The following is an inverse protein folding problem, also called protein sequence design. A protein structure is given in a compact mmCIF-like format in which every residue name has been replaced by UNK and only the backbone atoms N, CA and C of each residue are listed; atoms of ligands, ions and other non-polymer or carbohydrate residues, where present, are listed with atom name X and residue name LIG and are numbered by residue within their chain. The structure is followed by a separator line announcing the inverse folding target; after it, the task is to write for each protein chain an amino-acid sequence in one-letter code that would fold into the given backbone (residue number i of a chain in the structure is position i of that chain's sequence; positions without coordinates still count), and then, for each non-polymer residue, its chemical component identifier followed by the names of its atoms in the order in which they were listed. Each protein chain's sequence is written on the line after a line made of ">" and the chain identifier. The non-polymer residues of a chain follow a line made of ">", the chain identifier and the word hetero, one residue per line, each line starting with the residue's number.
data_IF_331116861062
#
_entry.id   IF_331116861062
#
_cell.length_a   1.000
_cell.length_b   1.000
_cell.length_c   1.000
_cell.angle_alpha   90.00
_cell.angle_beta   90.00
_cell.angle_gamma   90.00
#
_symmetry.space_group_name_H-M   'P 1'
#
loop_
_entity.id
_entity.type
_entity.pdbx_description
1 polymer ?
#
# COMPACT_ATOMS: atom_id res chain seq x y z
N UNK A 1 -25.44 -9.08 7.73
CA UNK A 1 -24.90 -8.24 9.02
C UNK A 1 -25.97 -7.36 9.02
N UNK A 2 -27.21 -6.58 9.26
CA UNK A 2 -27.44 -5.90 9.55
C UNK A 2 -26.55 -4.58 9.86
N UNK A 3 -26.81 -3.26 10.16
CA UNK A 3 -25.96 -1.92 10.10
C UNK A 3 -25.48 -2.06 11.59
N UNK A 4 -26.87 -2.17 12.64
CA UNK A 4 -26.47 -2.75 13.99
C UNK A 4 -25.09 -3.47 14.09
N UNK A 5 -25.56 -4.83 13.88
CA UNK A 5 -25.10 -5.91 13.97
C UNK A 5 -23.47 -5.80 13.61
N UNK A 6 -23.41 -4.89 12.41
CA UNK A 6 -21.77 -4.26 11.73
C UNK A 6 -20.99 -3.25 13.01
N UNK A 7 -21.28 -2.36 13.27
CA UNK A 7 -21.47 -1.44 14.36
C UNK A 7 -21.05 -2.07 15.28
N UNK A 8 -21.67 -3.14 16.32
CA UNK A 8 -21.74 -4.28 17.49
C UNK A 8 -19.93 -4.54 17.06
N UNK A 9 -20.15 -5.29 16.09
CA UNK A 9 -18.73 -6.39 15.64
C UNK A 9 -17.59 -5.61 15.36
N UNK A 10 -17.51 -4.44 14.72
CA UNK A 10 -16.52 -3.07 14.96
C UNK A 10 -16.10 -2.66 16.17
N UNK A 11 -16.71 -2.53 17.03
CA UNK A 11 -16.62 -1.98 18.85
C UNK A 11 -15.64 -2.74 19.31
N UNK A 12 -16.57 -4.33 19.19
CA UNK A 12 -16.36 -5.27 19.85
C UNK A 12 -14.43 -5.70 19.28
N UNK A 13 -14.34 -5.70 17.72
CA UNK A 13 -13.09 -5.76 17.34
C UNK A 13 -11.95 -4.52 18.33
N UNK A 14 -12.19 -3.14 18.09
CA UNK A 14 -11.33 -2.15 18.54
C UNK A 14 -10.93 -2.34 20.09
N UNK A 15 -12.06 -3.08 20.86
CA UNK A 15 -12.05 -3.56 22.23
C UNK A 15 -11.30 -4.63 22.20
N UNK A 16 -10.46 -5.43 21.69
CA UNK A 16 -10.13 -6.56 21.32
C UNK A 16 -8.50 -6.01 21.02
N UNK A 17 -8.44 -5.19 19.83
CA UNK A 17 -7.24 -4.45 19.84
C UNK A 17 -6.70 -3.82 21.15
N UNK A 18 -7.26 -3.02 21.21
CA UNK A 18 -7.19 -2.37 22.63
C UNK A 18 -6.43 -3.47 23.91
N UNK A 19 -7.10 -4.39 23.77
CA UNK A 19 -6.45 -5.34 25.08
C UNK A 19 -4.71 -5.86 24.63
N UNK A 20 -5.17 -6.32 23.45
CA UNK A 20 -4.19 -6.90 22.67
C UNK A 20 -2.56 -5.95 22.62
N UNK A 21 -2.93 -4.71 22.67
CA UNK A 21 -2.05 -3.16 22.73
C UNK A 21 -1.60 -2.98 23.90
N UNK A 22 -2.57 -3.20 25.49
CA UNK A 22 -1.96 -3.19 26.55
C UNK A 22 -1.24 -4.35 27.28
N UNK A 23 -1.50 -5.69 26.43
CA UNK A 23 -0.71 -6.57 27.16
C UNK A 23 0.69 -6.72 26.78
N UNK A 24 0.59 -5.88 25.21
CA UNK A 24 2.09 -5.28 24.79
C UNK A 24 2.90 -4.58 25.64
N UNK A 25 2.02 -3.32 26.21
CA UNK A 25 2.72 -1.71 26.53
C UNK A 25 2.58 -1.82 27.78
N UNK A 26 2.21 -2.27 28.53
CA UNK A 26 2.02 -2.90 29.84
C UNK A 26 3.13 -2.56 31.39
N UNK A 27 4.09 -3.74 30.22
CA UNK A 27 5.01 -4.16 30.74
C UNK A 27 5.81 -2.09 30.75
N UNK A 28 6.46 -1.15 30.00
CA UNK A 28 6.43 0.21 30.10
C UNK A 28 6.36 0.64 30.93
N UNK A 29 4.75 0.74 31.46
CA UNK A 29 4.54 1.63 33.10
C UNK A 29 4.24 3.08 32.09
N UNK A 30 4.55 3.46 30.92
CA UNK A 30 3.94 4.10 30.23
C UNK A 30 2.88 4.95 29.93
N UNK A 31 2.42 5.88 29.78
CA UNK A 31 0.90 6.82 29.36
C UNK A 31 1.57 7.11 27.59
N UNK A 32 0.71 6.65 27.11
CA UNK A 32 0.93 6.99 25.92
C UNK A 32 -1.03 8.15 25.26
N UNK A 33 -0.45 8.60 24.87
CA UNK A 33 -0.99 9.49 24.13
C UNK A 33 -0.82 9.42 21.86
N UNK A 34 -1.98 9.31 21.57
CA UNK A 34 -2.03 9.22 20.18
C UNK A 34 -3.13 10.12 19.49
N UNK A 35 -2.95 10.94 18.84
CA UNK A 35 -3.38 12.05 17.82
C UNK A 35 -3.51 11.57 16.81
N UNK A 36 -4.95 11.97 16.49
CA UNK A 36 -5.80 11.49 15.73
C UNK A 36 -5.21 12.64 14.10
N UNK A 37 -5.05 13.69 14.33
CA UNK A 37 -4.01 14.78 13.53
C UNK A 37 -5.15 15.95 13.40
N UNK A 38 -4.71 16.76 12.19
CA UNK A 38 -5.60 17.85 12.20
C UNK A 38 -6.18 18.28 10.73
N UNK A 39 -6.66 18.60 9.83
CA UNK A 39 -7.45 19.16 8.40
C UNK A 39 -5.91 19.70 7.88
N UNK A 40 -5.38 19.29 6.66
CA UNK A 40 -3.50 20.25 6.42
C UNK A 40 -4.86 21.64 5.70
N UNK A 41 -4.27 22.75 5.48
CA UNK A 41 -4.43 23.60 4.55
C UNK A 41 -3.72 23.04 3.18
N UNK A 42 -4.82 23.68 2.26
CA UNK A 42 -3.79 23.75 0.85
C UNK A 42 -3.53 24.98 0.56
N UNK A 43 -1.81 25.19 0.65
CA UNK A 43 -1.59 26.21 0.41
C UNK A 43 -1.92 26.91 -0.44
N UNK A 44 -1.64 28.86 -0.48
CA UNK A 44 -2.61 29.77 -1.08
C UNK A 44 -3.55 29.69 -1.60
N UNK A 45 -4.08 28.52 -1.08
CA UNK A 45 -6.31 27.89 -0.88
C UNK A 45 -7.18 28.27 0.38
N UNK A 46 -7.25 29.57 0.17
CA UNK A 46 -8.17 29.80 1.75
C UNK A 46 -9.43 28.97 0.99
N UNK A 47 -9.89 28.56 2.41
CA UNK A 47 -10.90 27.79 2.47
C UNK A 47 -11.13 26.07 2.28
N UNK A 48 -9.75 26.09 1.64
CA UNK A 48 -9.73 24.34 1.61
C UNK A 48 -8.35 24.26 2.12
N UNK A 49 -9.25 22.65 2.43
CA UNK A 49 -8.05 21.77 3.00
C UNK A 49 -8.09 20.10 2.05
N UNK A 50 -6.85 19.13 2.38
CA UNK A 50 -7.07 18.33 2.10
C UNK A 50 -8.19 17.10 2.78
N UNK A 51 -8.58 16.50 2.36
CA UNK A 51 -9.40 15.29 2.37
C UNK A 51 -8.83 14.86 4.11
N UNK A 52 -9.62 15.06 4.95
CA UNK A 52 -9.05 14.81 6.26
C UNK A 52 -9.23 12.84 6.75
N UNK A 53 -7.98 12.72 6.89
CA UNK A 53 -7.79 11.14 7.48
C UNK A 53 -7.10 10.87 8.87
N UNK A 54 -8.28 10.51 9.88
CA UNK A 54 -7.09 10.39 10.80
C UNK A 54 -5.97 9.16 10.93
N UNK A 55 -5.14 9.73 11.52
CA UNK A 55 -4.10 9.01 11.23
C UNK A 55 -3.96 7.59 11.93
N UNK A 56 -3.20 6.56 11.30
CA UNK A 56 -3.47 5.24 11.06
C UNK A 56 -3.56 4.37 12.74
N UNK A 57 -3.05 4.97 13.47
CA UNK A 57 -2.47 4.37 14.30
C UNK A 57 -3.76 5.00 15.94
N UNK A 58 -3.94 5.85 15.60
CA UNK A 58 -5.30 6.48 16.07
C UNK A 58 -6.55 5.71 15.65
N UNK A 59 -6.71 5.48 13.83
CA UNK A 59 -7.97 4.98 13.74
C UNK A 59 -8.24 3.63 13.99
N UNK A 60 -7.21 3.17 13.75
CA UNK A 60 -7.47 1.34 14.56
C UNK A 60 -7.63 1.11 15.74
N UNK A 61 -7.58 2.04 16.48
CA UNK A 61 -8.05 2.25 18.10
C UNK A 61 -8.99 2.37 18.30
N UNK A 62 -9.77 3.32 17.26
CA UNK A 62 -11.17 4.25 17.56
C UNK A 62 -12.38 4.00 16.70
N UNK A 63 -11.88 3.78 15.13
CA UNK A 63 -12.73 3.53 13.74
C UNK A 63 -13.08 5.39 13.88
N UNK A 64 -12.50 5.75 14.02
CA UNK A 64 -12.76 7.29 14.70
C UNK A 64 -12.32 8.37 13.58
N UNK A 65 -12.74 9.22 12.48
CA UNK A 65 -12.53 10.38 11.38
C UNK A 65 -12.67 11.76 12.21
N UNK A 66 -11.82 12.21 13.44
CA UNK A 66 -12.26 12.85 14.47
C UNK A 66 -10.83 13.94 14.72
N UNK A 67 -10.72 14.90 13.56
CA UNK A 67 -10.17 16.24 13.62
C UNK A 67 -9.95 16.60 15.52
N UNK A 68 -8.13 16.61 15.38
CA UNK A 68 -7.95 17.62 16.73
C UNK A 68 -7.99 16.50 17.94
N UNK A 69 -8.41 15.15 18.33
CA UNK A 69 -8.40 14.32 18.80
C UNK A 69 -7.57 13.53 19.49
N UNK A 70 -7.92 13.16 20.30
CA UNK A 70 -6.67 12.42 21.16
C UNK A 70 -6.92 11.39 21.96
N UNK A 71 -6.38 9.90 21.47
CA UNK A 71 -7.08 8.99 22.45
C UNK A 71 -5.66 8.72 23.64
N UNK A 72 -5.41 8.33 24.51
CA UNK A 72 -5.07 8.23 25.96
C UNK A 72 -5.16 7.22 26.44
N UNK A 73 -3.73 6.25 26.52
CA UNK A 73 -3.71 5.27 27.75
C UNK A 73 -3.09 5.35 28.60
N UNK A 74 -3.66 5.22 29.83
CA UNK A 74 -2.96 4.96 31.36
C UNK A 74 -3.08 3.63 31.74
N UNK A 75 -1.67 3.04 31.63
CA UNK A 75 -1.58 1.78 32.61
C UNK A 75 -2.13 1.36 33.92
N UNK A 76 -2.82 2.47 34.73
CA UNK A 76 -3.45 2.32 35.68
C UNK A 76 -5.00 2.59 35.66
N UNK A 77 -5.76 3.55 34.52
CA UNK A 77 -6.84 4.20 34.83
C UNK A 77 -7.52 3.32 32.76
N UNK A 78 -6.50 2.88 32.48
CA UNK A 78 -7.02 2.93 30.91
C UNK A 78 -7.30 3.71 29.72
N UNK A 79 -8.19 3.55 29.13
CA UNK A 79 -8.53 4.28 27.53
C UNK A 79 -9.20 5.72 27.93
N UNK A 80 -8.73 6.78 27.30
CA UNK A 80 -9.68 7.83 27.73
C UNK A 80 -9.50 8.35 26.29
N UNK A 81 -10.51 9.14 25.03
CA UNK A 81 -10.52 9.62 24.26
C UNK A 81 -11.09 10.96 24.59
N UNK A 82 -9.74 12.47 24.24
CA UNK A 82 -10.00 13.63 24.30
C UNK A 82 -10.54 14.10 22.97
N UNK A 83 -12.11 14.93 22.79
CA UNK A 83 -12.75 15.04 21.89
C UNK A 83 -12.94 16.84 22.08
N UNK A 84 -12.35 17.29 20.86
CA UNK A 84 -12.54 18.77 20.68
C UNK A 84 -14.03 19.07 20.46
N UNK A 85 -14.58 20.15 21.21
CA UNK A 85 -15.83 20.98 21.10
C UNK A 85 -16.07 20.96 19.89
N UNK A 86 -17.28 20.58 18.82
CA UNK A 86 -17.82 21.37 17.62
C UNK A 86 -18.56 22.99 17.59
N UNK A 87 -17.94 23.26 17.25
CA UNK A 87 -18.43 25.19 17.21
C UNK A 87 -19.83 25.24 16.23
N UNK A 88 -20.30 26.26 16.40
CA UNK A 88 -21.87 26.26 15.76
C UNK A 88 -20.79 26.97 14.34
N UNK A 89 -20.66 27.25 13.93
CA UNK A 89 -19.57 27.51 12.58
C UNK A 89 -19.09 26.48 11.97
N UNK A 90 -18.53 25.31 12.54
CA UNK A 90 -18.46 23.89 12.00
C UNK A 90 -19.87 23.08 11.65
N UNK A 91 -20.75 23.39 13.09
CA UNK A 91 -21.94 22.53 12.14
C UNK A 91 -23.21 23.18 10.87
N UNK A 92 -22.24 24.88 10.98
CA UNK A 92 -23.21 25.17 9.81
C UNK A 92 -21.97 24.71 8.63
N UNK A 93 -20.93 25.04 8.76
CA UNK A 93 -20.45 24.50 7.39
C UNK A 93 -19.74 23.27 6.93
N UNK A 94 -19.66 22.70 8.12
CA UNK A 94 -19.28 21.12 7.53
C UNK A 94 -19.96 20.05 7.91
N UNK A 95 -21.44 20.82 8.77
CA UNK A 95 -22.53 19.71 9.02
C UNK A 95 -21.78 18.64 10.19
N UNK A 96 -20.60 18.79 11.20
CA UNK A 96 -20.50 18.24 12.16
C UNK A 96 -21.82 17.90 12.99
N UNK A 97 -21.63 16.58 13.54
CA UNK A 97 -22.17 16.45 14.46
C UNK A 97 -22.10 16.55 15.75
N UNK A 98 -22.52 16.36 16.76
CA UNK A 98 -22.42 16.80 18.09
C UNK A 98 -22.17 16.15 19.51
N UNK A 99 -22.85 14.83 18.78
CA UNK A 99 -23.36 13.47 19.62
C UNK A 99 -22.02 12.92 19.99
N UNK A 100 -20.68 12.99 19.57
CA UNK A 100 -19.43 12.56 19.90
C UNK A 100 -19.57 11.73 21.04
N UNK A 101 -19.52 10.90 21.38
CA UNK A 101 -18.83 10.75 22.99
C UNK A 101 -17.45 10.75 23.36
N UNK A 102 -17.61 11.28 24.49
CA UNK A 102 -16.00 11.08 24.61
C UNK A 102 -15.36 12.45 25.83
N UNK A 103 -14.21 12.85 26.56
CA UNK A 103 -13.96 13.60 27.29
C UNK A 103 -13.50 14.77 26.32
N UNK A 104 -13.83 16.26 26.91
CA UNK A 104 -13.28 17.57 26.56
C UNK A 104 -12.30 17.41 26.35
N UNK A 105 -11.59 18.00 25.00
CA UNK A 105 -10.63 17.95 24.83
C UNK A 105 -9.33 19.03 25.83
N UNK A 106 -10.30 19.57 26.34
CA UNK A 106 -9.66 21.18 27.24
C UNK A 106 -9.45 20.03 28.67
N UNK A 107 -9.72 18.95 28.91
CA UNK A 107 -9.22 18.40 29.81
C UNK A 107 -8.05 17.51 29.59
N UNK A 108 -7.43 17.49 28.76
CA UNK A 108 -6.21 16.65 28.23
C UNK A 108 -5.18 17.46 29.30
N UNK A 109 -5.08 18.48 29.00
CA UNK A 109 -3.91 19.57 30.16
C UNK A 109 -3.87 18.51 31.39
N UNK A 110 -5.03 19.01 32.33
CA UNK A 110 -5.51 18.37 33.49
C UNK A 110 -5.17 17.28 33.87
N UNK A 111 -5.32 16.27 32.99
CA UNK A 111 -5.23 14.81 33.13
C UNK A 111 -3.85 14.43 32.74
N UNK A 112 -2.87 15.34 32.52
CA UNK A 112 -1.87 15.31 31.66
C UNK A 112 -1.14 15.68 33.32
N UNK A 113 -1.47 16.73 33.62
CA UNK A 113 -0.57 17.10 35.21
C UNK A 113 -0.95 16.41 36.39
N UNK A 114 -2.07 15.85 36.10
CA UNK A 114 -2.51 14.67 37.56
C UNK A 114 -1.12 13.85 36.77
N UNK A 115 -0.59 13.11 35.75
CA UNK A 115 0.37 12.47 35.63
C UNK A 115 2.01 12.93 35.98
N UNK A 116 2.01 14.19 36.42
CA UNK A 116 3.41 14.97 36.02
C UNK A 116 4.50 13.77 37.03
N UNK A 117 5.43 13.78 36.23
CA UNK A 117 6.88 12.93 36.69
C UNK A 117 6.69 11.50 36.20
N UNK A 118 5.42 10.90 35.49
CA UNK A 118 5.42 10.04 34.79
C UNK A 118 5.68 9.88 33.11
N UNK A 119 6.43 9.05 32.36
CA UNK A 119 6.88 8.85 31.17
C UNK A 119 5.56 8.44 30.18
N UNK A 120 5.68 10.06 29.35
CA UNK A 120 4.75 9.70 28.14
C UNK A 120 5.26 9.77 26.80
N UNK A 121 4.80 9.06 26.35
CA UNK A 121 5.18 8.55 24.45
C UNK A 121 3.88 9.24 23.82
N UNK A 122 4.35 10.03 22.86
CA UNK A 122 3.37 9.88 21.27
C UNK A 122 3.76 9.34 20.22
N UNK A 123 2.36 8.59 19.69
CA UNK A 123 1.94 8.58 19.02
C UNK A 123 1.39 8.76 18.26
N UNK A 124 0.61 8.27 16.37
CA UNK A 124 -0.27 9.16 15.45
C UNK A 124 0.28 10.80 15.52
N UNK A 125 -0.22 11.61 15.06
CA UNK A 125 -0.19 12.74 14.47
C UNK A 125 0.45 13.49 15.73
N UNK A 126 1.67 14.27 15.42
CA UNK A 126 1.70 15.23 16.76
C UNK A 126 0.96 16.04 17.60
N UNK A 127 0.92 15.94 18.95
CA UNK A 127 0.10 16.54 19.86
C UNK A 127 0.73 17.51 20.46
N UNK A 128 1.00 18.87 19.69
CA UNK A 128 1.10 20.39 20.57
C UNK A 128 1.58 20.62 21.95
N UNK A 129 2.54 20.73 22.01
CA UNK A 129 2.87 21.09 23.51
C UNK A 129 2.76 19.75 24.69
N UNK A 130 2.15 18.57 24.48
CA UNK A 130 2.10 17.18 25.29
C UNK A 130 3.75 16.85 25.32
N UNK A 131 4.29 16.34 26.43
CA UNK A 131 5.72 16.07 26.24
C UNK A 131 5.32 14.66 25.37
N UNK A 132 6.17 14.07 24.82
CA UNK A 132 7.02 12.71 24.17
C UNK A 132 8.55 11.93 24.63
N UNK A 133 8.53 10.95 25.20
CA UNK A 133 9.73 10.04 24.76
C UNK A 133 9.76 9.77 23.78
N UNK A 134 10.90 10.34 22.81
CA UNK A 134 10.71 9.51 21.46
C UNK A 134 11.28 8.25 21.48
N UNK A 135 12.35 7.87 22.42
CA UNK A 135 12.82 6.25 22.29
C UNK A 135 11.92 4.92 22.54
N UNK A 136 10.92 5.67 23.70
CA UNK A 136 9.99 4.50 23.94
C UNK A 136 8.57 4.42 23.32
N UNK A 137 8.25 5.89 22.42
CA UNK A 137 7.57 5.73 21.42
C UNK A 137 7.43 5.48 20.23
N UNK A 138 9.35 4.76 19.95
CA UNK A 138 9.61 3.86 18.64
C UNK A 138 9.30 2.73 19.09
N UNK A 139 9.58 2.23 20.46
CA UNK A 139 8.95 1.00 20.98
C UNK A 139 7.78 0.83 20.71
N UNK A 140 7.12 1.68 21.20
CA UNK A 140 5.52 1.44 21.41
C UNK A 140 4.81 1.32 19.78
N UNK A 141 5.64 1.64 18.72
CA UNK A 141 5.21 1.93 17.55
C UNK A 141 5.61 0.53 16.69
N UNK A 142 7.02 -0.06 17.42
CA UNK A 142 7.15 -1.23 16.88
C UNK A 142 6.29 -2.52 16.97
N UNK A 143 6.01 -2.51 18.33
CA UNK A 143 4.96 -3.46 18.92
C UNK A 143 3.36 -2.89 18.79
N UNK A 144 3.18 -2.20 18.31
CA UNK A 144 1.59 -1.48 17.57
C UNK A 144 1.79 -2.48 16.02
N UNK A 145 2.91 -1.75 15.33
CA UNK A 145 2.51 -2.49 14.22
C UNK A 145 2.65 -4.22 13.84
N UNK A 146 3.55 -4.73 14.68
CA UNK A 146 3.33 -5.81 14.49
C UNK A 146 1.94 -6.66 15.03
N UNK A 147 1.16 -5.62 16.25
CA UNK A 147 -0.15 -6.01 16.06
C UNK A 147 -1.25 -5.88 14.71
N UNK A 148 -1.03 -4.83 14.57
CA UNK A 148 -1.98 -3.76 12.90
C UNK A 148 -0.97 -4.84 12.00
N UNK A 149 -0.18 -5.73 11.64
CA UNK A 149 0.10 -6.79 10.45
C UNK A 149 -0.26 -8.26 10.44
N UNK A 150 -1.37 -8.25 11.20
CA UNK A 150 -2.09 -9.40 11.16
C UNK A 150 -3.30 -8.50 11.61
N UNK A 151 -4.39 -8.54 10.62
CA UNK A 151 -5.99 -8.45 9.61
C UNK A 151 -6.76 -9.47 10.86
N UNK A 152 -7.53 -8.24 11.45
CA UNK A 152 -8.47 -9.07 12.35
C UNK A 152 -9.94 -9.64 11.16
N UNK A 153 -10.91 -9.77 11.75
CA UNK A 153 -11.86 -9.94 10.96
C UNK A 153 -12.75 -8.94 10.37
N UNK A 154 -12.62 -7.80 11.09
CA UNK A 154 -13.29 -7.04 10.48
C UNK A 154 -12.40 -6.07 9.25
N UNK A 155 -11.28 -5.73 9.72
CA UNK A 155 -10.14 -5.41 8.43
C UNK A 155 -10.50 -6.48 7.21
N UNK A 156 -10.36 -7.47 7.12
CA UNK A 156 -10.63 -8.75 6.36
C UNK A 156 -11.91 -8.38 5.55
N UNK A 157 -13.31 -7.82 6.18
CA UNK A 157 -14.41 -7.32 5.61
C UNK A 157 -13.91 -6.38 4.72
N UNK A 158 -13.66 -5.29 5.55
CA UNK A 158 -13.35 -3.85 4.65
C UNK A 158 -12.80 -3.82 3.53
N UNK A 159 -11.06 -4.98 3.44
CA UNK A 159 -10.08 -5.64 2.62
C UNK A 159 -10.99 -5.84 1.44
N UNK A 160 -11.80 -6.63 1.48
CA UNK A 160 -13.10 -7.64 0.78
C UNK A 160 -13.81 -6.50 -0.34
N UNK A 161 -14.38 -5.70 0.51
CA UNK A 161 -15.13 -4.75 0.08
C UNK A 161 -13.99 -3.76 -0.64
N UNK A 162 -13.29 -3.49 -0.12
CA UNK A 162 -12.55 -2.60 -1.19
C UNK A 162 -12.08 -3.12 -2.99
N UNK A 163 -11.87 -4.65 -2.44
CA UNK A 163 -10.96 -5.76 -3.20
C UNK A 163 -12.49 -5.35 -4.42
N UNK A 164 -13.70 -5.62 -4.06
CA UNK A 164 -14.78 -5.79 -4.98
C UNK A 164 -14.98 -4.61 -5.27
N UNK A 165 -15.07 -3.51 -4.92
CA UNK A 165 -15.17 -2.18 -5.16
C UNK A 165 -14.07 -2.31 -6.22
N UNK A 166 -12.72 -2.62 -6.36
CA UNK A 166 -11.83 -3.23 -7.34
C UNK A 166 -12.12 -3.20 -8.46
N UNK A 167 -12.50 -4.43 -8.49
CA UNK A 167 -13.00 -5.31 -9.64
C UNK A 167 -13.93 -4.92 -10.45
N UNK A 168 -14.82 -3.69 -9.50
CA UNK A 168 -15.94 -3.45 -10.54
C UNK A 168 -15.52 -2.44 -11.31
N UNK A 169 -14.41 -1.51 -10.64
CA UNK A 169 -13.56 -0.42 -11.50
C UNK A 169 -13.10 -1.06 -12.76
N UNK A 170 -12.51 -2.04 -12.48
CA UNK A 170 -11.10 -2.51 -13.81
C UNK A 170 -12.34 -3.42 -14.76
N UNK A 171 -13.20 -3.77 -14.37
CA UNK A 171 -14.68 -4.45 -15.00
C UNK A 171 -15.25 -3.44 -15.78
N UNK A 172 -15.62 -2.09 -15.49
CA UNK A 172 -15.94 -1.22 -16.23
C UNK A 172 -14.75 -0.40 -16.93
N UNK A 173 -13.88 -0.26 -16.36
CA UNK A 173 -12.84 0.69 -17.73
C UNK A 173 -12.08 -0.66 -18.19
N UNK A 174 -11.95 -1.57 -18.06
CA UNK A 174 -11.35 -2.45 -19.54
C UNK A 174 -12.01 -2.66 -21.21
N UNK A 175 -13.45 -2.05 -20.93
CA UNK A 175 -14.31 -1.80 -21.82
C UNK A 175 -13.62 -1.35 -23.10
N UNK A 176 -13.29 -0.14 -22.37
CA UNK A 176 -12.85 1.36 -22.81
C UNK A 176 -11.27 1.56 -23.07
N UNK A 177 -10.91 0.11 -22.98
CA UNK A 177 -9.44 0.16 -23.78
C UNK A 177 -9.53 0.01 -25.20
N UNK A 178 -9.21 1.00 -25.84
CA UNK A 178 -9.21 1.61 -27.24
C UNK A 178 -8.36 2.50 -28.17
N UNK A 179 -7.43 2.48 -29.27
CA UNK A 179 -6.53 3.39 -29.70
C UNK A 179 -7.43 4.31 -29.81
N UNK A 180 -7.02 5.89 -29.39
CA UNK A 180 -7.43 6.93 -29.30
C UNK A 180 -8.31 7.64 -28.14
N UNK A 181 -8.37 6.86 -27.04
CA UNK A 181 -8.87 6.94 -25.79
C UNK A 181 -7.68 7.56 -24.99
N UNK A 182 -7.90 8.27 -23.83
CA UNK A 182 -6.81 8.83 -23.52
C UNK A 182 -6.44 8.55 -21.97
N UNK A 183 -5.58 8.31 -20.87
CA UNK A 183 -4.94 7.72 -19.96
C UNK A 183 -6.29 8.45 -19.22
N UNK A 184 -6.60 9.60 -19.12
CA UNK A 184 -6.98 10.44 -18.54
C UNK A 184 -8.90 9.99 -17.92
N UNK A 185 -9.38 9.54 -19.44
CA UNK A 185 -10.98 8.80 -19.61
C UNK A 185 -10.66 7.43 -19.32
N UNK A 186 -9.78 6.87 -18.81
CA UNK A 186 -9.66 5.25 -18.51
C UNK A 186 -9.89 5.47 -17.07
N UNK A 187 -8.94 6.61 -16.25
CA UNK A 187 -9.00 6.60 -14.89
C UNK A 187 -10.30 7.08 -14.98
N UNK A 188 -11.13 8.26 -14.97
CA UNK A 188 -12.21 8.56 -14.90
C UNK A 188 -13.46 7.14 -14.73
N UNK A 189 -13.04 6.68 -15.72
CA UNK A 189 -14.37 5.28 -15.98
C UNK A 189 -13.70 4.06 -14.69
N UNK A 190 -12.61 4.12 -14.25
CA UNK A 190 -11.98 2.96 -13.20
C UNK A 190 -12.64 3.50 -11.93
N UNK A 191 -12.17 5.14 -11.57
CA UNK A 191 -12.37 5.59 -10.29
C UNK A 191 -14.53 5.83 -10.35
N UNK A 192 -14.35 5.85 -11.00
CA UNK A 192 -16.14 6.07 -11.35
C UNK A 192 -16.67 4.79 -10.77
N UNK A 193 -15.92 3.84 -11.66
CA UNK A 193 -16.32 2.13 -10.95
C UNK A 193 -16.24 1.91 -9.57
N UNK A 194 -15.21 2.76 -9.35
CA UNK A 194 -15.36 2.52 -7.58
C UNK A 194 -16.20 2.58 -6.77
N UNK A 195 -16.49 4.58 -7.14
CA UNK A 195 -17.66 4.82 -6.01
C UNK A 195 -18.59 3.89 -6.57
N UNK A 196 -19.25 3.73 -7.69
CA UNK A 196 -20.40 3.40 -7.77
C UNK A 196 -20.84 2.19 -7.05
N UNK A 197 -19.45 1.15 -6.73
CA UNK A 197 -19.50 0.08 -5.62
C UNK A 197 -19.21 -0.07 -4.72
N UNK A 198 -19.44 1.25 -3.96
CA UNK A 198 -19.65 1.61 -2.62
C UNK A 198 -17.89 1.73 -1.59
N UNK A 199 -17.20 2.50 -2.95
CA UNK A 199 -15.61 2.83 -2.18
C UNK A 199 -15.85 4.31 -1.87
N UNK A 200 -15.34 4.85 -0.53
CA UNK A 200 -15.78 5.95 0.30
C UNK A 200 -14.58 6.81 -0.70
N UNK A 201 -12.96 6.12 -1.29
CA UNK A 201 -12.10 7.32 -1.52
C UNK A 201 -11.53 6.18 -3.12
N UNK A 202 -10.21 6.54 -3.29
CA UNK A 202 -9.03 5.87 -4.27
C UNK A 202 -8.37 5.56 -3.13
N UNK A 203 -7.85 4.22 -3.40
CA UNK A 203 -6.54 3.72 -1.90
C UNK A 203 -5.47 4.98 -2.16
N UNK A 204 -4.39 5.43 -3.44
CA UNK A 204 -3.65 6.62 -4.10
C UNK A 204 -4.35 6.97 -5.40
N UNK A 205 -3.17 7.63 -6.06
CA UNK A 205 -3.67 8.31 -7.16
C UNK A 205 -3.19 7.01 -7.96
N UNK A 206 -4.34 7.05 -8.77
CA UNK A 206 -4.04 5.76 -10.20
C UNK A 206 -3.28 6.13 -10.98
N UNK A 207 -2.54 5.11 -11.65
CA UNK A 207 -1.76 5.14 -12.36
C UNK A 207 -2.68 4.64 -13.83
N UNK A 208 -2.33 5.14 -14.77
CA UNK A 208 -2.86 4.86 -16.22
C UNK A 208 -1.62 4.84 -17.54
N UNK A 209 -1.11 4.10 -17.39
CA UNK A 209 0.52 4.27 -18.00
C UNK A 209 0.48 3.86 -19.73
N UNK A 210 0.37 4.32 -20.28
CA UNK A 210 -0.30 3.59 -21.82
C UNK A 210 1.90 3.88 -22.65
N UNK A 211 2.16 3.01 -23.85
CA UNK A 211 3.17 2.69 -23.82
C UNK A 211 4.50 3.06 -23.59
N UNK A 212 5.47 4.17 -23.51
CA UNK A 212 6.46 4.37 -23.29
C UNK A 212 6.64 4.95 -21.69
N UNK A 213 4.78 5.31 -21.22
CA UNK A 213 4.56 5.93 -19.78
C UNK A 213 4.87 4.59 -19.17
N UNK A 214 4.27 3.31 -19.40
CA UNK A 214 4.55 2.24 -18.54
C UNK A 214 5.52 1.88 -17.95
N UNK A 215 6.47 2.31 -17.98
CA UNK A 215 7.70 2.50 -17.77
C UNK A 215 8.59 3.20 -16.87
N UNK A 216 7.59 4.30 -16.75
CA UNK A 216 7.23 5.56 -15.03
C UNK A 216 6.80 4.83 -13.98
N UNK A 217 7.30 4.30 -13.00
CA UNK A 217 6.41 3.28 -12.12
C UNK A 217 5.10 3.76 -11.34
N UNK A 218 5.50 5.27 -11.11
CA UNK A 218 4.13 5.74 -10.93
C UNK A 218 3.93 7.24 -11.62
N UNK A 219 3.16 6.67 -12.19
CA UNK A 219 2.94 7.70 -13.58
C UNK A 219 1.95 8.27 -13.06
N UNK A 220 1.17 9.83 -13.72
CA UNK A 220 0.23 10.18 -13.14
C UNK A 220 -0.59 10.42 -14.44
N UNK A 221 -2.00 9.96 -14.85
CA UNK A 221 -2.83 9.73 -16.01
C UNK A 221 -2.54 10.90 -16.64
N UNK A 222 -2.72 11.54 -18.05
CA UNK A 222 -2.60 12.46 -18.94
C UNK A 222 -3.39 12.34 -20.14
N UNK A 223 -3.77 13.15 -20.63
CA UNK A 223 -4.24 13.58 -21.81
C UNK A 223 -3.36 12.78 -22.86
N UNK A 224 -2.40 12.21 -22.61
CA UNK A 224 -2.00 10.89 -23.62
C UNK A 224 -2.68 10.16 -23.99
N UNK A 225 -3.34 10.24 -25.74
CA UNK A 225 -3.79 8.83 -26.25
C UNK A 225 -3.33 7.61 -26.21
N UNK A 226 -4.21 6.39 -26.48
CA UNK A 226 -3.62 5.10 -26.19
C UNK A 226 -3.27 4.55 -27.61
N UNK A 227 -1.79 4.62 -28.53
CA UNK A 227 -1.72 4.23 -29.49
C UNK A 227 -1.76 2.73 -29.71
N UNK A 228 -2.40 2.66 -31.10
CA UNK A 228 -2.79 1.12 -31.67
C UNK A 228 -1.21 0.46 -31.53
N UNK A 229 -1.31 -1.19 -31.09
CA UNK A 229 -0.06 -1.96 -30.52
C UNK A 229 0.67 -1.48 -29.40
N UNK A 230 0.17 -0.45 -28.68
CA UNK A 230 1.10 -0.22 -27.15
C UNK A 230 0.27 -1.09 -26.23
N UNK A 231 0.76 -0.89 -24.98
CA UNK A 231 0.48 -1.42 -23.95
C UNK A 231 -0.41 -0.10 -22.93
N UNK A 232 -1.43 -0.20 -22.22
CA UNK A 232 -1.58 0.56 -20.99
C UNK A 232 -1.69 -0.81 -19.73
N UNK A 233 -0.79 -0.26 -19.19
CA UNK A 233 -0.98 -0.39 -17.34
C UNK A 233 -1.90 0.44 -16.85
N UNK A 234 -2.52 -0.78 -15.84
CA UNK A 234 -3.20 0.07 -15.34
C UNK A 234 -3.28 -0.09 -13.49
N UNK A 235 -3.09 0.49 -12.67
CA UNK A 235 -2.40 0.36 -11.23
C UNK A 235 -3.49 1.36 -10.32
N UNK A 236 -4.37 0.80 -10.08
CA UNK A 236 -5.74 1.36 -9.24
C UNK A 236 -5.93 0.72 -8.37
N UNK A 237 -6.66 0.91 -7.52
CA UNK A 237 -7.38 0.14 -6.12
C UNK A 237 -8.12 1.12 -5.55
N UNK A 238 -9.26 0.63 -4.73
CA UNK A 238 -10.81 1.39 -4.20
C UNK A 238 -10.30 1.46 -2.85
N UNK A 239 -10.52 2.02 -2.04
CA UNK A 239 -10.75 2.39 -0.40
C UNK A 239 -11.66 2.44 0.42
N UNK A 240 -12.34 1.40 1.44
CA UNK A 240 -13.35 0.97 2.28
C UNK A 240 -13.11 1.59 3.47
N UNK A 241 -13.84 2.18 4.21
CA UNK A 241 -13.40 2.80 5.67
C UNK A 241 -12.47 2.90 6.05
N UNK A 242 -10.89 3.24 5.25
CA UNK A 242 -9.33 3.43 5.31
C UNK A 242 -9.21 2.23 4.97
N UNK A 243 -9.29 1.21 4.66
CA UNK A 243 -8.79 -0.05 3.97
C UNK A 243 -8.85 -0.09 2.42
N UNK A 244 -7.23 -0.37 1.81
CA UNK A 244 -7.07 -0.42 0.94
C UNK A 244 -7.08 -1.59 -0.30
N UNK A 245 -7.37 -1.17 -1.11
CA UNK A 245 -6.74 -2.38 -1.90
C UNK A 245 -5.82 -2.06 -3.22
N UNK A 246 -4.93 -2.86 -3.79
CA UNK A 246 -3.45 -2.43 -4.49
C UNK A 246 -3.96 -3.60 -5.45
N UNK A 247 -3.63 -3.17 -7.32
CA UNK A 247 -4.08 -3.92 -8.22
C UNK A 247 -3.43 -3.44 -9.33
N UNK A 248 -2.58 -3.82 -9.79
CA UNK A 248 -1.78 -4.06 -11.26
C UNK A 248 -2.37 -5.18 -12.46
N UNK A 249 -2.83 -4.29 -13.30
CA UNK A 249 -3.10 -5.34 -14.67
C UNK A 249 -2.25 -4.55 -15.96
N UNK A 250 -1.87 -4.90 -17.02
CA UNK A 250 -1.33 -4.72 -18.40
C UNK A 250 -2.41 -5.38 -19.12
N UNK A 251 -2.74 -4.43 -20.23
CA UNK A 251 -3.64 -4.77 -21.45
C UNK A 251 -3.20 -4.22 -22.68
N UNK A 252 -2.71 -5.18 -23.75
CA UNK A 252 -3.06 -4.33 -25.22
C UNK A 252 -3.92 -3.83 -25.38
N UNK A 253 -3.65 -2.93 -26.12
CA UNK A 253 -4.58 -1.75 -26.50
C UNK A 253 -5.69 -1.92 -27.18
N UNK A 254 -5.07 -2.70 -28.49
CA UNK A 254 -5.59 -3.20 -29.70
C UNK A 254 -6.32 -4.76 -29.25
N UNK A 255 -6.16 -5.47 -28.61
CA UNK A 255 -6.97 -6.40 -27.72
C UNK A 255 -5.89 -7.28 -27.67
N UNK A 256 -5.05 -7.41 -28.73
CA UNK A 256 -4.06 -8.85 -28.95
C UNK A 256 -2.40 -8.24 -28.40
N UNK A 257 -2.14 -8.72 -27.88
CA UNK A 257 -0.28 -9.14 -27.93
C UNK A 257 0.27 -9.06 -28.54
N UNK A 258 1.33 -8.43 -29.21
CA UNK A 258 2.46 -8.78 -30.00
C UNK A 258 3.16 -9.68 -29.41
N UNK A 259 3.97 -10.74 -30.80
CA UNK A 259 5.02 -11.56 -30.02
C UNK A 259 5.97 -11.22 -28.91
N UNK A 260 6.37 -10.36 -29.06
CA UNK A 260 7.24 -9.85 -27.62
C UNK A 260 6.63 -9.07 -26.68
N UNK A 261 5.34 -9.13 -26.86
CA UNK A 261 4.51 -8.35 -25.70
C UNK A 261 3.94 -9.41 -25.13
N UNK A 262 3.69 -10.83 -26.03
CA UNK A 262 3.05 -11.43 -24.97
C UNK A 262 4.17 -13.02 -24.33
N UNK A 263 5.23 -12.72 -24.47
CA UNK A 263 6.62 -13.44 -24.11
C UNK A 263 7.01 -12.88 -22.82
N UNK A 264 6.89 -11.20 -22.95
CA UNK A 264 7.44 -10.79 -21.40
C UNK A 264 6.34 -10.72 -20.36
N UNK A 265 4.93 -10.38 -20.85
CA UNK A 265 3.65 -10.62 -20.42
C UNK A 265 3.60 -12.01 -19.76
N UNK A 266 4.32 -13.52 -20.37
CA UNK A 266 4.18 -14.63 -19.87
C UNK A 266 4.93 -14.95 -18.64
N UNK A 267 6.27 -14.22 -19.20
CA UNK A 267 7.25 -14.09 -17.70
C UNK A 267 6.78 -13.51 -16.58
N UNK A 268 6.46 -12.37 -16.71
CA UNK A 268 5.90 -11.60 -15.43
C UNK A 268 4.85 -12.23 -14.76
N UNK A 269 3.57 -13.03 -15.97
CA UNK A 269 2.66 -13.68 -15.08
C UNK A 269 3.17 -15.36 -14.11
N UNK A 270 3.95 -15.86 -14.85
CA UNK A 270 4.29 -17.00 -14.63
C UNK A 270 5.48 -16.67 -13.13
N UNK A 271 5.72 -15.40 -12.95
CA UNK A 271 7.01 -15.37 -11.62
C UNK A 271 5.91 -14.83 -10.74
N UNK A 272 4.46 -14.04 -11.27
CA UNK A 272 3.68 -13.55 -10.06
C UNK A 272 2.96 -14.67 -9.47
N UNK A 273 2.46 -15.99 -10.51
CA UNK A 273 1.73 -17.16 -9.82
C UNK A 273 2.82 -17.66 -8.99
N UNK A 274 3.96 -17.96 -9.19
CA UNK A 274 5.19 -18.52 -8.44
C UNK A 274 4.99 -17.71 -7.33
N UNK A 275 5.35 -16.49 -7.20
CA UNK A 275 5.37 -15.76 -5.90
C UNK A 275 3.95 -15.96 -5.18
N UNK A 276 3.20 -15.47 -5.36
CA UNK A 276 1.79 -16.39 -4.60
C UNK A 276 2.24 -17.60 -4.29
N UNK A 277 2.34 -18.67 -5.08
CA UNK A 277 2.35 -20.13 -4.75
C UNK A 277 3.23 -20.07 -3.09
N UNK A 278 4.59 -19.44 -3.28
CA UNK A 278 5.33 -19.22 -1.69
C UNK A 278 4.77 -18.62 -0.90
N UNK A 279 3.60 -17.62 -1.01
CA UNK A 279 2.98 -16.71 0.07
C UNK A 279 2.32 -17.72 1.03
N UNK A 280 3.42 -18.53 2.28
CA UNK A 280 3.09 -19.10 3.00
C UNK A 280 2.93 -18.53 4.39
N UNK A 281 2.14 -18.89 5.54
CA UNK A 281 2.95 -18.82 6.92
C UNK A 281 4.88 -19.49 7.47
N UNK A 282 5.01 -18.64 7.95
CA UNK A 282 6.49 -19.07 8.13
C UNK A 282 7.38 -18.69 6.79
N UNK A 283 7.08 -18.39 5.82
CA UNK A 283 8.13 -18.13 4.90
C UNK A 283 8.29 -16.86 5.35
N UNK A 284 9.99 -16.55 4.80
CA UNK A 284 10.71 -15.42 4.83
C UNK A 284 10.20 -14.43 3.03
N UNK A 285 9.73 -13.22 3.40
CA UNK A 285 9.07 -12.42 2.30
C UNK A 285 10.48 -11.85 1.41
N UNK A 286 11.36 -12.08 2.28
CA UNK A 286 12.92 -11.65 1.17
C UNK A 286 13.45 -12.74 0.17
N UNK A 287 13.08 -14.02 0.90
CA UNK A 287 12.90 -14.89 0.23
C UNK A 287 12.04 -15.14 -0.85
N UNK A 288 10.62 -14.94 -1.04
CA UNK A 288 9.75 -14.46 -2.43
C UNK A 288 10.32 -14.05 -3.47
N UNK A 289 11.04 -12.49 -2.81
CA UNK A 289 11.54 -11.25 -3.47
C UNK A 289 12.64 -11.89 -4.29
N UNK A 290 13.88 -12.68 -3.92
CA UNK A 290 15.00 -13.12 -4.31
C UNK A 290 14.51 -13.82 -5.30
N UNK A 291 13.82 -15.05 -5.15
CA UNK A 291 13.12 -16.21 -6.03
C UNK A 291 12.71 -15.65 -7.44
N UNK A 292 11.41 -14.33 -7.13
CA UNK A 292 11.18 -13.94 -8.21
C UNK A 292 12.42 -13.09 -8.88
N UNK A 293 13.50 -12.54 -8.60
CA UNK A 293 14.38 -11.21 -9.11
C UNK A 293 15.22 -12.76 -9.60
N UNK A 294 15.35 -13.66 -9.64
CA UNK A 294 16.41 -15.10 -10.36
C UNK A 294 15.49 -15.79 -11.45
N UNK A 295 13.87 -15.49 -10.98
CA UNK A 295 13.00 -16.14 -12.07
C UNK A 295 12.72 -14.83 -13.33
N UNK A 296 12.88 -13.67 -12.68
CA UNK A 296 12.98 -12.59 -13.78
C UNK A 296 14.24 -12.75 -14.64
N UNK A 297 15.86 -12.76 -13.57
CA UNK A 297 16.90 -12.92 -14.37
C UNK A 297 16.86 -14.13 -15.61
N UNK A 298 16.66 -14.88 -15.01
CA UNK A 298 16.92 -16.68 -15.89
C UNK A 298 15.61 -16.47 -16.88
N UNK A 299 14.84 -15.89 -17.17
CA UNK A 299 12.96 -15.39 -18.37
C UNK A 299 13.84 -14.14 -19.18
N UNK A 300 14.57 -13.57 -18.89
CA UNK A 300 15.56 -12.33 -19.19
C UNK A 300 16.51 -12.80 -20.32
N UNK A 301 17.18 -14.22 -19.73
CA UNK A 301 18.56 -14.58 -19.99
C UNK A 301 17.56 -15.25 -21.74
N UNK A 302 16.81 -15.81 -21.41
CA UNK A 302 15.96 -17.09 -22.34
C UNK A 302 15.26 -16.15 -23.22
N UNK A 303 15.00 -14.93 -22.77
CA UNK A 303 14.50 -13.69 -23.99
C UNK A 303 15.55 -13.20 -24.54
N UNK A 304 16.87 -13.48 -24.48
CA UNK A 304 18.13 -12.79 -25.00
C UNK A 304 18.42 -11.08 -24.81
N UNK A 305 17.77 -10.88 -23.74
CA UNK A 305 18.56 -9.57 -23.12
C UNK A 305 19.22 -9.53 -22.04
N UNK A 306 19.53 -10.42 -21.83
CA UNK A 306 20.36 -10.70 -20.56
C UNK A 306 21.44 -11.96 -21.29
N UNK A 307 21.87 -12.00 -20.64
CA UNK A 307 23.79 -13.26 -20.64
C UNK A 307 24.33 -13.30 -19.63
N UNK A 308 24.33 -14.04 -19.05
CA UNK A 308 25.17 -15.03 -17.63
C UNK A 308 24.46 -15.51 -17.08
N UNK A 309 24.79 -16.15 -15.57
CA UNK A 309 24.10 -16.75 -14.74
C UNK A 309 23.34 -16.25 -13.88
N UNK A 310 21.74 -16.55 -13.78
CA UNK A 310 20.67 -15.83 -13.08
C UNK A 310 21.26 -15.36 -11.72
N UNK A 311 21.75 -15.86 -10.63
CA UNK A 311 22.39 -16.06 -9.61
C UNK A 311 23.16 -14.50 -9.77
N UNK A 312 24.59 -14.48 -10.57
CA UNK A 312 25.61 -13.73 -10.89
C UNK A 312 24.65 -12.40 -11.37
N UNK A 313 23.64 -12.28 -12.47
CA UNK A 313 22.49 -11.44 -12.62
C UNK A 313 22.18 -10.49 -11.73
N UNK A 314 21.67 -11.24 -10.93
CA UNK A 314 20.89 -10.80 -9.24
C UNK A 314 22.14 -9.87 -8.72
N UNK A 315 23.19 -10.73 -8.67
CA UNK A 315 23.89 -9.95 -7.71
C UNK A 315 24.42 -8.63 -8.07
N UNK A 316 24.99 -8.56 -9.47
CA UNK A 316 25.64 -7.24 -10.29
C UNK A 316 24.51 -6.35 -10.56
N UNK A 317 23.11 -6.16 -10.29
CA UNK A 317 22.37 -5.93 -10.61
C UNK A 317 21.73 -5.61 -11.99
N UNK A 318 22.46 -6.63 -12.63
CA UNK A 318 21.74 -6.47 -14.11
C UNK A 318 20.47 -6.37 -14.56
N UNK A 319 19.49 -7.49 -13.60
CA UNK A 319 18.37 -8.12 -13.61
C UNK A 319 17.18 -6.81 -13.36
N UNK A 320 18.00 -5.78 -12.08
CA UNK A 320 16.96 -4.49 -11.14
C UNK A 320 17.06 -3.58 -11.98
N UNK A 321 17.69 -3.99 -13.64
CA UNK A 321 17.56 -2.74 -13.96
C UNK A 321 16.59 -2.95 -15.09
N UNK A 322 15.52 -3.89 -15.27
CA UNK A 322 14.30 -4.29 -16.14
C UNK A 322 13.64 -4.71 -14.72
N UNK A 323 13.79 -4.73 -13.70
CA UNK A 323 12.64 -5.02 -12.31
C UNK A 323 13.35 -4.16 -10.91
N UNK A 324 13.17 -2.73 -10.67
CA UNK A 324 13.71 -2.25 -10.04
C UNK A 324 13.17 -2.15 -8.83
N UNK A 325 12.02 -2.70 -8.21
CA UNK A 325 11.32 -2.97 -7.08
C UNK A 325 11.18 -3.81 -6.26
N UNK A 326 10.94 -4.10 -5.39
CA UNK A 326 10.87 -5.12 -4.09
C UNK A 326 9.55 -5.63 -5.08
N UNK A 327 9.19 -6.92 -4.44
CA UNK A 327 8.21 -8.21 -4.94
C UNK A 327 6.85 -7.30 -4.23
N UNK A 328 6.74 -6.47 -3.23
CA UNK A 328 5.39 -5.93 -2.83
C UNK A 328 5.62 -5.32 -1.40
N UNK A 329 4.52 -5.30 -0.97
CA UNK A 329 4.91 -4.82 0.63
C UNK A 329 3.37 -5.04 1.40
N UNK A 330 3.21 -4.80 2.36
CA UNK A 330 1.86 -4.72 3.41
C UNK A 330 0.58 -3.85 2.73
N UNK A 331 -0.38 -4.44 2.69
CA UNK A 331 -1.84 -3.72 2.33
C UNK A 331 -2.84 -3.77 3.69
N UNK A 332 -3.41 -2.78 3.71
CA UNK A 332 -4.14 -2.76 5.05
C UNK A 332 -5.11 -1.44 5.58
N UNK A 333 -4.91 -0.86 6.25
CA UNK A 333 -4.82 0.53 6.68
C UNK A 333 -4.06 1.50 6.39
N UNK A 334 -4.39 1.57 5.08
CA UNK A 334 -3.20 2.50 3.97
C UNK A 334 -3.00 1.47 3.28
N UNK A 335 -2.51 1.95 1.68
CA UNK A 335 -2.33 1.13 1.04
C UNK A 335 -0.56 0.37 1.14
N UNK A 336 0.42 1.29 2.34
CA UNK A 336 1.44 0.72 2.74
C UNK A 336 1.40 0.85 3.63
N UNK A 337 0.87 -0.37 4.77
CA UNK A 337 0.52 -0.87 6.08
C UNK A 337 1.79 -1.22 6.67
N UNK A 338 1.24 -1.52 8.55
CA UNK A 338 2.58 -1.71 8.94
C UNK A 338 3.45 -2.73 8.41
N UNK A 339 4.41 -2.73 7.53
CA UNK A 339 5.09 -3.46 7.29
C UNK A 339 6.84 -3.46 8.44
N UNK A 340 8.06 -3.56 7.60
CA UNK A 340 9.21 -2.77 7.83
C UNK A 340 9.99 -4.22 8.20
N UNK A 341 10.98 -4.35 9.34
CA UNK A 341 12.34 -5.18 9.15
C UNK A 341 11.51 -5.93 10.72
N UNK A 342 12.34 -7.13 10.66
CA UNK A 342 12.85 -8.09 12.02
C UNK A 342 13.72 -7.16 12.92
N UNK A 343 13.84 -7.25 14.28
CA UNK A 343 14.38 -6.27 14.78
C UNK A 343 16.13 -7.44 14.57
N UNK A 344 16.89 -6.32 14.73
CA UNK A 344 18.22 -6.69 13.91
C UNK A 344 18.53 -6.92 12.47
N UNK A 345 17.59 -6.74 11.30
CA UNK A 345 17.14 -6.69 10.21
C UNK A 345 17.56 -4.96 9.65
N UNK A 346 18.19 -4.85 8.96
CA UNK A 346 18.03 -3.10 8.27
C UNK A 346 17.82 -3.15 7.03
N UNK A 347 17.83 -2.38 5.98
CA UNK A 347 17.63 -2.16 4.84
C UNK A 347 18.78 -2.41 3.88
N UNK A 348 18.55 -3.33 2.80
CA UNK A 348 20.11 -4.02 2.15
C UNK A 348 20.97 -2.83 1.19
N UNK A 349 21.61 -2.59 0.90
CA UNK A 349 22.35 -2.25 -0.05
C UNK A 349 22.14 -2.87 -1.30
N UNK A 350 22.00 -4.14 -1.35
CA UNK A 350 22.26 -5.15 -2.47
C UNK A 350 21.46 -4.76 -3.43
N UNK A 351 21.45 -4.59 -4.96
CA UNK A 351 20.97 -3.82 -5.65
C UNK A 351 19.40 -4.98 -6.00
N UNK A 352 19.47 -6.28 -5.88
CA UNK A 352 17.91 -6.43 -5.61
C UNK A 352 16.95 -6.49 -4.43
N UNK A 353 17.95 -5.82 -2.97
CA UNK A 353 16.87 -6.06 -1.99
C UNK A 353 16.46 -4.07 -1.63
N UNK A 354 18.01 -3.60 -2.03
CA UNK A 354 17.62 -2.34 -1.97
C UNK A 354 16.13 -1.53 -1.59
N UNK A 355 15.49 -2.34 -2.80
CA UNK A 355 13.45 -1.69 -2.69
C UNK A 355 12.92 -2.47 -1.68
N UNK A 356 13.11 -3.50 -1.31
CA UNK A 356 12.53 -4.56 -0.64
C UNK A 356 12.10 -3.58 0.82
N UNK A 357 10.82 -3.34 1.30
CA UNK A 357 9.96 -2.66 1.95
C UNK A 357 9.65 -3.92 3.22
N UNK A 358 9.52 -5.08 3.05
CA UNK A 358 9.11 -6.48 4.04
C UNK A 358 10.27 -7.24 4.17
N UNK A 359 11.21 -7.29 5.05
CA UNK A 359 12.01 -8.80 5.79
C UNK A 359 11.54 -8.82 6.77
N UNK A 360 10.56 -9.60 7.27
CA UNK A 360 9.93 -10.51 7.89
C UNK A 360 9.64 -11.37 7.53
N UNK A 361 9.09 -12.96 8.45
CA UNK A 361 8.63 -14.11 8.02
C UNK A 361 7.01 -13.77 7.54
N UNK A 362 6.24 -14.51 6.84
CA UNK A 362 5.24 -14.17 6.68
C UNK A 362 3.94 -15.00 7.63
N UNK A 363 2.96 -14.48 8.47
CA UNK A 363 2.28 -14.93 9.51
C UNK A 363 0.86 -15.20 8.82
N UNK A 364 -0.31 -15.83 9.35
CA UNK A 364 -1.76 -15.82 9.29
C UNK A 364 -2.34 -14.68 9.45
N UNK A 365 -2.72 -13.98 8.54
CA UNK A 365 -3.93 -12.68 8.77
C UNK A 365 -2.69 -11.67 7.97
N UNK A 366 -1.19 -11.72 8.03
CA UNK A 366 -0.42 -10.90 7.40
C UNK A 366 -1.56 -10.81 5.30
N UNK A 367 -1.62 -9.47 5.28
CA UNK A 367 -1.83 -9.01 3.59
C UNK A 367 -0.87 -8.17 2.76
N UNK A 368 -0.74 -9.08 2.13
CA UNK A 368 0.82 -8.35 1.04
C UNK A 368 0.54 -8.68 -0.55
N UNK A 369 1.26 -6.87 -1.03
CA UNK A 369 1.08 -7.15 -2.49
C UNK A 369 2.02 -7.68 -2.97
N UNK A 370 2.00 -8.54 -4.39
CA UNK A 370 2.75 -9.44 -4.84
C UNK A 370 2.68 -9.01 -6.50
N UNK A 371 3.81 -8.00 -6.80
CA UNK A 371 3.69 -7.31 -8.03
C UNK A 371 5.23 -7.57 -8.70
N UNK A 372 5.53 -8.44 -9.10
CA UNK A 372 6.59 -8.26 -10.18
C UNK A 372 6.07 -7.25 -11.70
N UNK A 373 7.22 -7.08 -12.32
CA UNK A 373 6.89 -6.11 -13.38
C UNK A 373 8.27 -6.35 -13.98
N UNK A 374 8.24 -5.99 -14.99
CA UNK A 374 9.51 -5.74 -16.25
C UNK A 374 9.34 -5.20 -16.84
N UNK A 375 10.09 -4.24 -16.94
CA UNK A 375 10.69 -2.29 -17.29
C UNK A 375 11.13 -2.32 -18.38
N UNK A 376 11.42 -1.34 -19.45
CA UNK A 376 12.18 -1.39 -20.54
C UNK A 376 12.44 0.30 -20.64
N UNK A 377 12.92 1.29 -19.49
CA UNK A 377 12.93 2.74 -18.81
C UNK A 377 13.70 3.45 -19.80
N UNK A 378 13.56 4.39 -20.96
CA UNK A 378 14.81 4.79 -22.08
C UNK A 378 15.61 5.73 -20.77
N UNK A 379 15.17 6.31 -20.07
CA UNK A 379 16.36 7.52 -19.52
C UNK A 379 17.26 6.15 -18.28
N UNK A 380 17.10 5.01 -18.40
CA UNK A 380 17.93 4.47 -17.23
C UNK A 380 18.38 3.01 -18.59
N UNK A 381 17.87 3.01 -19.72
CA UNK A 381 18.49 2.20 -20.42
C UNK A 381 19.58 2.71 -21.35
N UNK A 382 19.36 3.80 -21.32
CA UNK A 382 20.00 4.94 -23.06
C UNK A 382 21.08 5.40 -21.65
N UNK A 383 21.39 5.31 -21.15
CA UNK A 383 23.10 6.04 -19.76
C UNK A 383 24.21 5.20 -20.17
N UNK A 384 24.94 6.26 -20.56
CA UNK A 384 25.94 5.84 -21.14
C UNK A 384 26.86 4.61 -20.00
N UNK A 385 26.81 5.58 -18.77
CA UNK A 385 27.27 4.85 -17.58
C UNK A 385 26.92 3.58 -17.40
N UNK A 386 25.15 3.17 -17.43
CA UNK A 386 25.09 1.70 -17.58
C UNK A 386 25.14 0.91 -18.04
N UNK A 387 24.94 1.70 -19.52
CA UNK A 387 25.51 0.62 -20.76
C UNK A 387 26.82 0.08 -20.90
N UNK A 388 28.00 1.21 -20.02
CA UNK A 388 29.53 0.45 -19.79
C UNK A 388 29.65 -0.48 -19.02
N UNK A 389 28.98 -0.45 -17.18
CA UNK A 389 28.91 -0.96 -16.88
C UNK A 389 28.38 -2.34 -17.17
N UNK A 390 26.75 -2.56 -17.82
CA UNK A 390 26.70 -4.33 -18.17
C UNK A 390 26.50 -4.34 -18.99
N UNK A 391 27.63 -4.16 -20.41
CA UNK A 391 28.14 -4.50 -21.58
C UNK A 391 28.45 -5.89 -22.16
N UNK A 392 29.00 -6.79 -20.25
CA UNK A 392 28.81 -7.93 -20.69
C UNK A 392 27.71 -8.86 -20.30
N UNK A 393 26.79 -8.25 -19.63
CA UNK A 393 25.27 -8.97 -19.58
C UNK A 393 24.15 -8.57 -20.04
N UNK A 394 23.90 -7.57 -20.31
CA UNK A 394 22.98 -6.98 -21.40
C UNK A 394 23.07 -7.09 -22.77
N UNK A 395 22.43 -8.12 -23.07
CA UNK A 395 22.38 -7.81 -24.96
C UNK A 395 21.58 -6.49 -25.39
N UNK A 396 22.52 -5.25 -25.11
CA UNK A 396 22.02 -3.82 -25.82
C UNK A 396 21.19 -4.00 -27.04
N UNK A 397 21.49 -4.69 -28.19
CA UNK A 397 21.36 -4.70 -29.70
C UNK A 397 19.92 -5.68 -29.12
N UNK A 398 19.37 -6.39 -28.20
CA UNK A 398 17.92 -6.56 -28.21
C UNK A 398 16.78 -5.44 -27.49
N UNK A 399 17.81 -5.32 -26.79
CA UNK A 399 16.81 -4.08 -25.99
C UNK A 399 16.55 -3.09 -26.18
N UNK A 400 17.71 -2.50 -27.02
CA UNK A 400 17.28 -1.15 -28.23
C UNK A 400 15.79 -1.57 -29.22
N UNK A 401 15.74 -2.63 -28.99
CA UNK A 401 14.06 -2.71 -30.14
C UNK A 401 12.87 -2.34 -29.52
N UNK A 402 13.40 -2.46 -28.11
CA UNK A 402 11.87 -2.46 -27.25
C UNK A 402 11.67 -1.00 -26.70
N UNK A 403 12.52 -0.12 -27.70
CA UNK A 403 12.49 1.21 -27.45
C UNK A 403 10.53 1.48 -27.68
N UNK A 404 10.12 2.48 -26.31
CA UNK A 404 8.62 2.58 -26.50
C UNK A 404 7.80 1.53 -25.89
N UNK A 405 8.41 0.13 -25.90
CA UNK A 405 7.55 -0.70 -25.31
C UNK A 405 7.08 -0.12 -23.80
N UNK A 406 7.60 0.25 -22.98
CA UNK A 406 7.31 0.42 -21.50
C UNK A 406 7.04 -0.57 -20.46
N UNK A 407 6.37 -0.82 -20.01
CA UNK A 407 6.08 -1.90 -19.23
C UNK A 407 5.27 -3.07 -18.93
N UNK A 408 5.58 -4.33 -17.72
CA UNK A 408 4.63 -4.58 -17.77
C UNK A 408 4.05 -5.43 -16.08
N UNK A 409 3.51 -4.81 -15.04
CA UNK A 409 3.18 -5.14 -14.14
C UNK A 409 1.70 -6.09 -13.71
N UNK A 410 1.57 -7.19 -13.00
CA UNK A 410 0.57 -7.96 -12.72
C UNK A 410 0.59 -7.91 -11.09
N UNK A 411 -0.31 -7.44 -10.40
CA UNK A 411 -0.08 -7.43 -8.60
C UNK A 411 -1.35 -7.80 -7.89
N UNK A 412 -1.47 -8.67 -7.57
CA UNK A 412 -2.96 -8.87 -6.40
C UNK A 412 -2.20 -9.03 -4.86
N UNK A 413 -3.34 -8.40 -3.97
CA UNK A 413 -3.55 -8.75 -2.72
C UNK A 413 -3.80 -9.97 -2.10
N UNK A 414 -2.58 -10.45 -1.44
CA UNK A 414 -2.72 -11.87 -1.11
C UNK A 414 -2.64 -11.80 0.35
N UNK A 415 -3.67 -12.51 1.02
CA UNK A 415 -4.00 -13.08 2.70
C UNK A 415 -3.21 -14.32 2.96
N UNK A 416 -2.79 -14.14 4.25
CA UNK A 416 -1.63 -15.58 4.42
C UNK A 416 -2.60 -15.69 5.31
N UNK A 417 -2.98 -17.60 5.04
CA UNK A 417 -3.47 -18.46 5.96
C UNK A 417 -2.46 -19.31 6.35
N UNK A 418 -3.63 -20.43 7.50
CA UNK A 418 -2.36 -20.90 8.20
C UNK A 418 -2.17 -21.82 7.57
N UNK A 419 -2.87 -22.86 6.26
CA UNK A 419 -2.57 -23.65 5.44
C UNK A 419 -2.37 -23.41 4.16
N UNK A 420 -2.37 -21.32 3.61
CA UNK A 420 -1.56 -21.42 2.31
C UNK A 420 -2.22 -20.28 2.55
N UNK A 421 -2.63 -19.23 1.29
CA UNK A 421 -3.05 -18.20 1.10
C UNK A 421 -4.35 -18.01 0.55
N UNK A 422 -4.95 -17.03 0.33
CA UNK A 422 -5.75 -16.84 -0.36
C UNK A 422 -5.65 -14.70 -1.77
N UNK A 423 -5.91 -14.94 -2.68
CA UNK A 423 -6.17 -13.89 -3.49
C UNK A 423 -7.02 -12.73 -3.32
N UNK A 424 -7.20 -12.16 -2.97
CA UNK A 424 -8.41 -10.88 -2.26
C UNK A 424 -9.01 -10.57 -3.70
N UNK A 425 -8.16 -10.28 -4.57
CA UNK A 425 -8.73 -9.55 -6.22
C UNK A 425 -8.46 -10.89 -7.08
N UNK A 426 -8.79 -12.00 -7.01
CA UNK A 426 -8.90 -13.01 -7.93
C UNK A 426 -10.11 -12.42 -9.29
N UNK A 427 -11.06 -11.76 -8.66
CA UNK A 427 -11.84 -11.33 -9.37
C UNK A 427 -11.40 -10.32 -10.37
N UNK A 428 -10.46 -10.15 -11.07
CA UNK A 428 -9.61 -9.43 -12.20
C UNK A 428 -8.96 -10.10 -12.79
N UNK A 429 -9.51 -10.75 -13.80
CA UNK A 429 -8.48 -11.52 -14.48
C UNK A 429 -7.51 -10.99 -15.17
N UNK A 430 -6.42 -12.19 -15.44
CA UNK A 430 -4.88 -12.04 -16.07
C UNK A 430 -5.02 -12.34 -17.08
N UNK A 431 -6.18 -13.49 -17.94
CA UNK A 431 -5.60 -14.02 -19.10
C UNK A 431 -6.87 -13.66 -19.79
#
# INVERSE_FOLDING_TARGET
>A
MTAEEYDDAVTMAIERRRRTIEAEWNELGTVVLIGAGHPIPIPGRADRVYPFLAHSEYFYLTDHQRPGAVLAYDPQEGWSEFVPAISADERLWSGALSDEAGTPASELGPWLERRRGRRVAQLGAPIPNAPSDVAVAAELRTQMDRVRRRKDDIELARMRLAADATCAGFAAAVPFIAPGVSERALQIEIEAGFFRHGADTVAYDSIIASGPNAAVLHHLPTQRLLGAGELVLIDAGAEYRGYDCDVTRTYPVSGDFSAEQAAVYALVLRVQRAAIERCRAGVEYRDIHLAAALDVAQGLVDAGFLRGNAGDLVEQGASALFFPHGIGHMVGLGVRDAGGYLPGRSRSEAPALRFLRIDLPLEPGHVVTIEPGIYFPPHVLEDPEIRRQHRDTVVWKSVDKLRGFGGIRIEDNVLIRDGGNEVLTRGIPKE
#
